data_IF_365120383607
#
_entry.id   IF_365120383607
#
_cell.length_a   1.000
_cell.length_b   1.000
_cell.length_c   1.000
_cell.angle_alpha   90.00
_cell.angle_beta   90.00
_cell.angle_gamma   90.00
#
_symmetry.space_group_name_H-M   'P 1'
#
loop_
_entity.id
_entity.type
_entity.pdbx_description
1 polymer ?
#
# COMPACT_ATOMS: atom_id res chain seq x y z
N UNK A 1 33.48 -33.07 -5.65
CA UNK A 1 34.45 -31.83 -6.68
C UNK A 1 33.18 -30.71 -6.38
N UNK A 2 33.86 -29.33 -5.67
CA UNK A 2 33.36 -28.24 -5.45
C UNK A 2 33.20 -27.65 -6.84
N UNK A 3 32.17 -26.88 -6.70
CA UNK A 3 31.98 -26.15 -8.27
C UNK A 3 33.08 -25.09 -8.01
N UNK A 4 33.64 -24.86 -9.23
CA UNK A 4 34.89 -23.63 -8.96
C UNK A 4 34.05 -22.47 -9.48
N UNK A 5 34.91 -21.17 -9.53
CA UNK A 5 34.87 -20.04 -10.11
C UNK A 5 34.52 -20.11 -11.52
N UNK A 6 35.45 -21.20 -12.02
CA UNK A 6 35.85 -21.36 -13.53
C UNK A 6 34.32 -21.93 -14.11
N UNK A 7 33.92 -23.19 -13.86
CA UNK A 7 32.75 -23.68 -13.96
C UNK A 7 31.38 -23.07 -14.15
N UNK A 8 31.06 -21.93 -13.29
CA UNK A 8 30.17 -20.73 -13.03
C UNK A 8 30.53 -19.79 -13.84
N UNK A 9 31.57 -19.33 -14.85
CA UNK A 9 32.05 -18.24 -15.47
C UNK A 9 31.75 -18.87 -16.93
N UNK A 10 31.57 -20.48 -17.01
CA UNK A 10 31.19 -21.25 -18.54
C UNK A 10 30.12 -20.88 -18.24
N UNK A 11 29.19 -21.16 -17.34
CA UNK A 11 27.41 -21.66 -17.71
C UNK A 11 27.09 -19.92 -17.63
N UNK A 12 27.78 -19.01 -16.78
CA UNK A 12 27.20 -17.56 -17.04
C UNK A 12 27.25 -17.21 -18.48
N UNK A 13 28.69 -17.57 -19.32
CA UNK A 13 29.43 -17.20 -20.17
C UNK A 13 28.18 -17.84 -21.72
N UNK A 14 27.90 -19.35 -21.23
CA UNK A 14 26.20 -20.00 -22.01
C UNK A 14 25.27 -19.42 -21.98
N UNK A 15 24.96 -19.14 -20.68
CA UNK A 15 23.33 -18.36 -20.69
C UNK A 15 23.52 -17.25 -21.26
N UNK A 16 24.60 -16.16 -21.30
CA UNK A 16 24.64 -14.87 -21.62
C UNK A 16 24.46 -14.71 -23.68
N UNK A 17 25.83 -16.00 -24.14
CA UNK A 17 25.01 -16.46 -25.26
C UNK A 17 23.69 -16.83 -25.91
N UNK A 18 23.37 -17.61 -24.87
CA UNK A 18 21.83 -17.97 -25.67
C UNK A 18 20.52 -16.86 -25.25
N UNK A 19 20.98 -15.93 -24.33
CA UNK A 19 19.81 -15.55 -23.71
C UNK A 19 20.32 -13.61 -24.12
N UNK A 20 20.96 -13.73 -24.32
CA UNK A 20 22.11 -11.93 -24.34
C UNK A 20 22.01 -11.46 -23.02
N UNK A 21 22.95 -10.85 -23.14
CA UNK A 21 23.41 -10.06 -22.27
C UNK A 21 22.08 -8.94 -21.54
N UNK A 22 21.43 -8.59 -22.23
CA UNK A 22 20.25 -7.75 -21.59
C UNK A 22 19.29 -8.68 -20.28
N UNK A 23 19.10 -10.19 -20.80
CA UNK A 23 18.43 -10.84 -19.86
C UNK A 23 18.70 -10.53 -18.43
N UNK A 24 19.69 -10.50 -17.81
CA UNK A 24 20.39 -10.34 -16.35
C UNK A 24 20.00 -9.50 -15.81
N UNK A 25 20.06 -7.83 -16.46
CA UNK A 25 19.54 -7.02 -15.99
C UNK A 25 17.81 -6.68 -16.10
N UNK A 26 17.25 -7.19 -17.09
CA UNK A 26 15.98 -7.21 -17.21
C UNK A 26 15.14 -8.00 -16.17
N UNK A 27 15.85 -9.16 -15.82
CA UNK A 27 15.58 -10.10 -14.52
C UNK A 27 15.45 -9.81 -13.19
N UNK A 28 16.82 -9.12 -13.11
CA UNK A 28 17.08 -8.42 -11.87
C UNK A 28 16.03 -7.09 -11.46
N UNK A 29 15.93 -6.32 -12.62
CA UNK A 29 14.67 -5.11 -12.80
C UNK A 29 13.50 -5.85 -12.33
N UNK A 30 12.62 -7.10 -12.98
CA UNK A 30 11.49 -7.24 -12.44
C UNK A 30 11.53 -8.09 -11.29
N UNK A 31 12.43 -9.04 -10.99
CA UNK A 31 12.65 -9.73 -9.48
C UNK A 31 12.98 -8.47 -8.62
N UNK A 32 13.54 -7.59 -8.29
CA UNK A 32 13.82 -6.08 -8.35
C UNK A 32 12.20 -5.58 -7.45
N UNK A 33 11.07 -5.54 -8.61
CA UNK A 33 10.26 -4.28 -8.72
C UNK A 33 8.74 -4.97 -7.73
N UNK A 34 8.96 -7.12 -8.12
CA UNK A 34 7.76 -7.72 -7.76
C UNK A 34 8.45 -7.51 -6.01
N UNK A 35 9.14 -7.97 -5.58
CA UNK A 35 10.11 -8.07 -4.23
C UNK A 35 9.42 -6.77 -3.88
N UNK A 36 9.37 -5.49 -4.09
CA UNK A 36 9.36 -4.46 -3.45
C UNK A 36 7.90 -4.42 -3.61
N UNK A 37 7.33 -4.10 -4.53
CA UNK A 37 5.84 -4.47 -4.35
C UNK A 37 5.26 -5.02 -3.50
N UNK A 38 5.75 -6.70 -3.27
CA UNK A 38 5.46 -7.78 -2.44
C UNK A 38 5.35 -6.80 -0.75
N UNK A 39 6.57 -6.78 -0.40
CA UNK A 39 6.90 -6.14 1.03
C UNK A 39 6.28 -4.62 1.21
N UNK A 40 6.00 -3.76 0.41
CA UNK A 40 5.15 -2.87 0.23
C UNK A 40 3.85 -3.34 0.86
N UNK A 41 3.12 -4.08 -0.07
CA UNK A 41 1.93 -4.65 0.54
C UNK A 41 2.07 -5.32 1.41
N UNK A 42 3.21 -6.43 2.38
CA UNK A 42 3.34 -6.48 3.46
C UNK A 42 3.04 -5.72 4.64
N UNK A 43 4.04 -4.05 4.07
CA UNK A 43 3.85 -2.77 5.28
C UNK A 43 2.79 -1.81 5.54
N UNK A 44 1.90 -2.13 3.97
CA UNK A 44 0.53 -1.50 4.04
C UNK A 44 -0.39 -2.21 4.86
N UNK A 45 -0.41 -3.70 4.24
CA UNK A 45 -1.03 -4.70 5.37
C UNK A 45 -1.08 -4.79 6.50
N UNK A 46 0.08 -4.43 7.44
CA UNK A 46 0.33 -3.93 8.45
C UNK A 46 -0.24 -3.02 9.22
N UNK A 47 -0.50 -1.40 8.15
CA UNK A 47 -0.96 -0.61 8.46
C UNK A 47 -2.80 -0.52 8.25
N UNK A 48 -2.47 -1.62 8.96
CA UNK A 48 -4.81 -1.72 9.06
C UNK A 48 -4.50 -0.50 9.55
N UNK A 49 -4.60 0.55 10.17
CA UNK A 49 -5.27 1.94 10.54
C UNK A 49 -6.65 2.19 9.75
N UNK A 50 -6.50 2.25 8.83
CA UNK A 50 -7.20 3.41 7.79
C UNK A 50 -8.32 2.18 7.46
N UNK A 51 -8.60 0.99 7.67
CA UNK A 51 -9.40 -0.28 7.67
C UNK A 51 -10.14 -0.49 8.90
N UNK A 52 -8.95 -0.77 9.74
CA UNK A 52 -9.95 -1.06 11.32
C UNK A 52 -10.66 0.17 11.95
N UNK A 53 -9.62 1.62 11.86
CA UNK A 53 -10.54 2.81 11.83
C UNK A 53 -12.11 2.50 11.41
N UNK A 54 -12.17 2.68 9.89
CA UNK A 54 -13.45 2.37 9.69
C UNK A 54 -14.30 1.16 9.72
N UNK A 55 -13.87 0.11 10.30
CA UNK A 55 -14.46 -0.94 10.65
C UNK A 55 -15.08 -0.46 12.76
N UNK A 56 -14.18 0.26 13.23
CA UNK A 56 -14.67 0.38 14.50
C UNK A 56 -15.76 1.86 14.23
N UNK A 57 -15.73 2.87 13.11
CA UNK A 57 -16.78 3.53 12.88
C UNK A 57 -18.25 2.61 12.18
N UNK A 58 -18.75 1.27 11.93
CA UNK A 58 -19.52 0.14 11.68
C UNK A 58 -19.16 0.32 9.84
N UNK A 59 -18.17 0.39 10.03
CA UNK A 59 -17.84 0.11 8.33
C UNK A 59 -18.06 1.56 7.62
N UNK A 60 -17.80 2.63 7.83
CA UNK A 60 -18.13 3.95 7.43
C UNK A 60 -17.18 4.82 7.29
N UNK A 61 -16.97 5.16 5.97
CA UNK A 61 -15.74 6.53 5.85
C UNK A 61 -16.04 7.34 6.74
N UNK A 62 -14.98 7.92 7.26
CA UNK A 62 -14.62 9.08 7.97
C UNK A 62 -15.71 10.14 7.67
N UNK A 63 -15.79 10.77 6.59
CA UNK A 63 -16.91 11.62 6.53
C UNK A 63 -18.36 11.26 6.18
N UNK A 64 -18.36 10.02 6.45
CA UNK A 64 -19.99 9.41 6.57
C UNK A 64 -20.27 9.33 8.10
N UNK A 65 -19.12 8.99 9.00
CA UNK A 65 -19.31 9.02 10.01
C UNK A 65 -19.68 10.38 10.76
N UNK A 66 -19.04 11.20 10.34
CA UNK A 66 -19.48 12.66 10.73
C UNK A 66 -20.20 13.48 10.22
N UNK A 67 -20.73 12.59 9.56
CA UNK A 67 -22.32 12.96 8.81
C UNK A 67 -23.43 12.43 10.15
N UNK A 68 -23.47 11.60 10.06
CA UNK A 68 -24.27 10.89 10.70
C UNK A 68 -24.40 11.58 12.33
N UNK A 69 -23.45 11.34 12.88
CA UNK A 69 -22.87 12.10 13.93
C UNK A 69 -23.56 13.71 13.97
N UNK A 70 -23.07 14.59 13.37
CA UNK A 70 -24.12 15.34 13.06
C UNK A 70 -25.87 15.68 13.04
N UNK A 71 -25.98 14.90 12.04
CA UNK A 71 -27.25 14.44 12.06
C UNK A 71 -27.92 14.09 13.28
N UNK A 72 -27.33 13.35 14.05
CA UNK A 72 -28.09 12.83 15.04
C UNK A 72 -27.66 13.56 16.40
N UNK A 73 -27.04 14.78 15.98
CA UNK A 73 -27.31 15.82 17.10
C UNK A 73 -27.63 16.79 16.43
N UNK A 74 -28.32 16.88 15.50
CA UNK A 74 -29.39 18.20 14.76
C UNK A 74 -28.77 19.07 14.07
N UNK A 75 -27.60 18.90 13.80
CA UNK A 75 -26.26 20.09 13.04
C UNK A 75 -27.15 20.02 11.65
N UNK A 76 -27.45 21.08 10.60
CA UNK A 76 -27.58 20.99 9.69
C UNK A 76 -25.93 20.38 8.68
N UNK A 77 -26.26 19.88 7.83
CA UNK A 77 -24.73 18.74 7.09
C UNK A 77 -25.27 19.41 5.66
N UNK A 78 -26.04 20.07 4.79
CA UNK A 78 -25.96 20.16 3.54
C UNK A 78 -25.29 21.39 3.19
N UNK A 79 -24.29 21.17 2.34
CA UNK A 79 -23.38 22.53 1.73
C UNK A 79 -22.21 22.99 2.28
N UNK A 80 -21.84 22.20 3.63
CA UNK A 80 -20.80 22.34 4.49
C UNK A 80 -19.70 21.15 4.14
N UNK A 81 -18.40 21.75 4.19
CA UNK A 81 -17.58 20.96 4.41
C UNK A 81 -17.23 19.90 5.64
N UNK A 82 -16.73 18.55 5.43
CA UNK A 82 -16.82 17.66 6.70
C UNK A 82 -16.00 18.30 7.70
N UNK A 83 -15.16 18.80 7.44
CA UNK A 83 -14.11 19.77 8.55
C UNK A 83 -14.88 20.54 9.43
N UNK A 84 -15.30 21.50 8.93
CA UNK A 84 -16.13 22.76 9.80
C UNK A 84 -16.94 21.28 10.21
N UNK A 85 -18.24 20.93 9.91
CA UNK A 85 -19.05 19.50 10.39
C UNK A 85 -18.05 19.17 11.96
N UNK A 86 -16.98 18.65 11.81
CA UNK A 86 -15.87 18.15 12.94
C UNK A 86 -15.13 19.14 13.70
N UNK A 87 -15.27 20.32 13.67
CA UNK A 87 -14.86 21.36 14.59
C UNK A 87 -16.40 21.62 15.08
N UNK A 88 -17.29 22.02 14.34
CA UNK A 88 -18.85 22.56 15.57
C UNK A 88 -18.84 21.42 16.25
N UNK A 89 -18.67 20.23 15.95
CA UNK A 89 -19.91 19.31 16.58
C UNK A 89 -18.68 19.35 18.04
N UNK A 90 -17.19 19.62 17.89
CA UNK A 90 -16.11 19.30 18.89
C UNK A 90 -16.18 21.24 19.83
N UNK A 91 -16.95 21.53 19.52
CA UNK A 91 -17.37 22.99 20.27
C UNK A 91 -18.56 23.15 20.89
N UNK A 92 -19.42 21.87 20.42
CA UNK A 92 -20.51 21.71 20.84
C UNK A 92 -20.67 20.62 22.51
N UNK A 93 -19.67 20.33 22.42
CA UNK A 93 -19.55 19.85 23.57
C UNK A 93 -19.55 20.71 24.73
#
# INVERSE_FOLDING_TARGET
MAFGPMEGAILVGLFLILFGPSQLPKLARSLGQAKSEFNKGLVEGDVTSTTEDDLGRGGMTESVALVEEAKSKGVEVEGRNPEEIKQEIHESE
#
